data_IF_949297909310
#
_entry.id   IF_949297909310
#
_cell.length_a   1.000
_cell.length_b   1.000
_cell.length_c   1.000
_cell.angle_alpha   90.00
_cell.angle_beta   90.00
_cell.angle_gamma   90.00
#
_symmetry.space_group_name_H-M   'P 1'
#
loop_
_entity.id
_entity.type
_entity.pdbx_description
1 polymer ?
#
# COMPACT_ATOMS: atom_id res chain seq x y z
N UNK A 1 -10.59 7.87 -3.76
CA UNK A 1 -9.83 7.21 -3.78
C UNK A 1 -9.42 5.58 -3.26
N UNK A 2 -9.41 4.57 -4.00
CA UNK A 2 -8.74 3.22 -2.79
C UNK A 2 -7.91 3.47 -1.85
N UNK A 3 -8.60 2.89 -0.80
CA UNK A 3 -7.97 3.02 0.18
C UNK A 3 -6.70 1.61 0.41
N UNK A 4 -5.97 1.36 1.54
CA UNK A 4 -5.25 0.44 1.18
C UNK A 4 -3.76 0.47 0.25
N UNK A 5 -3.11 -0.62 -0.05
CA UNK A 5 -1.91 -0.85 -0.57
C UNK A 5 -2.30 -0.39 -2.41
N UNK A 6 -3.06 -1.10 -2.86
CA UNK A 6 -3.56 -0.02 -4.21
C UNK A 6 -3.57 1.41 -4.17
N UNK A 7 -4.37 1.68 -3.46
CA UNK A 7 -4.63 3.32 -3.51
C UNK A 7 -3.28 3.53 -3.45
N UNK A 8 -2.44 3.86 -2.30
CA UNK A 8 -1.35 4.33 -2.00
C UNK A 8 -0.47 3.97 -3.22
N UNK A 9 0.05 2.10 -4.10
CA UNK A 9 0.53 2.39 -4.72
C UNK A 9 0.16 3.07 -5.79
N UNK A 10 -1.22 3.21 -6.47
CA UNK A 10 -1.71 4.26 -7.60
C UNK A 10 -1.88 5.68 -7.29
N UNK A 11 -1.06 6.02 -5.90
CA UNK A 11 -1.49 8.04 -5.73
C UNK A 11 0.50 7.70 -5.72
N UNK A 12 1.32 7.08 -5.74
CA UNK A 12 2.77 7.09 -5.84
C UNK A 12 3.37 6.97 -7.05
N UNK A 13 2.45 5.84 -7.40
CA UNK A 13 2.85 5.57 -9.45
C UNK A 13 1.99 5.94 -10.62
N UNK A 14 1.22 6.99 -11.36
CA UNK A 14 0.44 7.12 -12.31
C UNK A 14 1.46 6.25 -13.43
N UNK A 15 0.38 5.88 -14.31
CA UNK A 15 0.79 4.52 -15.87
C UNK A 15 2.26 5.13 -16.00
N UNK A 16 2.51 6.80 -16.73
CA UNK A 16 3.66 6.91 -17.29
C UNK A 16 5.02 6.54 -16.17
N UNK A 17 4.65 6.94 -15.17
CA UNK A 17 6.01 6.20 -14.03
C UNK A 17 5.80 5.07 -13.79
N UNK A 18 4.70 4.23 -13.82
CA UNK A 18 5.26 2.69 -13.74
C UNK A 18 5.47 1.91 -14.92
N UNK A 19 5.60 2.76 -16.21
CA UNK A 19 5.85 2.14 -17.53
C UNK A 19 7.33 2.25 -17.22
N UNK A 20 7.68 3.43 -16.97
CA UNK A 20 9.49 3.47 -17.05
C UNK A 20 10.11 2.85 -15.97
N UNK A 21 9.79 3.08 -14.66
CA UNK A 21 10.50 2.75 -13.66
C UNK A 21 10.51 0.73 -13.23
N UNK A 22 9.19 0.37 -13.56
CA UNK A 22 8.69 -0.57 -12.94
C UNK A 22 8.25 -1.62 -14.22
N UNK A 23 8.19 -1.66 -15.48
CA UNK A 23 8.14 -2.31 -16.41
C UNK A 23 8.94 -1.52 -17.41
N UNK A 24 9.81 -1.19 -17.53
CA UNK A 24 10.69 -0.57 -18.54
C UNK A 24 10.63 -1.07 -20.06
N UNK A 25 10.84 -0.83 -21.14
CA UNK A 25 10.59 -1.47 -22.15
C UNK A 25 9.27 -2.19 -22.79
N UNK A 26 8.65 -2.00 -22.15
CA UNK A 26 7.22 -2.55 -22.09
C UNK A 26 6.38 -1.76 -23.43
N UNK A 27 6.38 -0.51 -23.16
CA UNK A 27 5.87 0.62 -24.18
C UNK A 27 6.47 1.52 -24.71
N UNK A 28 6.27 1.66 -25.62
CA UNK A 28 7.18 3.54 -26.74
C UNK A 28 5.58 4.06 -26.58
N UNK A 29 6.01 5.59 -26.38
CA UNK A 29 5.02 6.71 -26.96
C UNK A 29 5.26 6.54 -28.40
N UNK A 30 4.27 7.06 -28.89
CA UNK A 30 3.63 7.75 -30.43
C UNK A 30 3.76 9.17 -30.35
N UNK A 31 4.52 9.56 -31.28
CA UNK A 31 5.48 10.84 -31.15
C UNK A 31 3.84 11.58 -32.02
N UNK A 32 3.75 10.77 -32.76
CA UNK A 32 2.15 11.81 -33.44
C UNK A 32 1.21 11.82 -33.27
N UNK A 33 0.90 10.83 -32.12
CA UNK A 33 -0.16 10.48 -31.36
C UNK A 33 -0.38 10.48 -29.89
N UNK A 34 -0.07 11.91 -28.89
CA UNK A 34 0.25 11.96 -27.53
C UNK A 34 -1.06 11.44 -26.84
N UNK A 35 -0.34 10.41 -26.09
CA UNK A 35 -1.67 9.61 -25.05
C UNK A 35 -1.36 8.17 -25.47
N UNK A 36 -0.91 8.03 -26.71
CA UNK A 36 -0.61 6.63 -27.29
C UNK A 36 0.37 5.88 -27.08
N UNK A 37 0.30 4.89 -26.70
CA UNK A 37 1.30 4.00 -26.79
C UNK A 37 1.66 2.74 -27.38
N UNK A 38 2.93 2.35 -28.00
CA UNK A 38 2.43 1.05 -28.82
C UNK A 38 3.53 -0.26 -27.76
N UNK A 39 2.61 -1.45 -27.53
CA UNK A 39 3.08 -2.03 -26.85
C UNK A 39 4.02 -2.94 -27.69
N UNK A 40 5.14 -3.34 -27.49
CA UNK A 40 6.13 -3.62 -27.91
C UNK A 40 6.47 -5.55 -28.19
N UNK A 41 5.50 -6.15 -27.59
CA UNK A 41 4.96 -7.29 -27.40
C UNK A 41 4.42 -7.50 -28.67
N UNK A 42 3.80 -6.70 -29.26
CA UNK A 42 2.54 -6.26 -30.42
C UNK A 42 3.04 -6.28 -31.84
N UNK A 43 2.10 -6.50 -32.65
CA UNK A 43 2.65 -5.88 -34.17
C UNK A 43 1.94 -4.84 -34.39
N UNK A 44 0.76 -4.04 -33.78
CA UNK A 44 0.18 -2.59 -33.80
C UNK A 44 0.89 -1.48 -33.53
N UNK A 45 0.28 -0.49 -34.18
CA UNK A 45 1.24 0.85 -33.26
C UNK A 45 0.12 1.24 -32.84
N UNK A 46 0.01 2.12 -31.42
CA UNK A 46 -0.57 2.99 -30.88
C UNK A 46 -1.53 2.67 -30.25
N UNK A 47 -2.15 1.12 -30.16
CA UNK A 47 -3.05 0.83 -29.52
C UNK A 47 -3.09 0.38 -28.28
N UNK A 48 -2.09 1.20 -27.41
CA UNK A 48 -2.30 1.59 -25.90
C UNK A 48 -2.65 2.99 -25.61
N UNK A 49 -3.88 3.23 -24.72
CA UNK A 49 -4.33 4.46 -24.82
C UNK A 49 -4.42 4.82 -23.59
N UNK A 50 -3.87 5.75 -23.04
CA UNK A 50 -3.87 6.44 -21.75
C UNK A 50 -4.82 7.40 -21.48
N UNK A 51 -5.63 7.48 -20.24
CA UNK A 51 -6.59 8.48 -19.50
C UNK A 51 -6.39 8.67 -18.59
N UNK A 52 -7.35 10.01 -18.22
CA UNK A 52 -7.41 10.64 -17.14
C UNK A 52 -6.04 11.21 -16.84
N UNK A 53 -5.51 11.72 -17.12
CA UNK A 53 -3.97 12.42 -16.52
C UNK A 53 -2.59 10.94 -16.41
N UNK A 54 -2.90 10.24 -16.70
CA UNK A 54 -1.92 8.86 -16.32
C UNK A 54 -2.82 8.17 -15.22
N UNK A 55 -4.12 8.43 -15.16
CA UNK A 55 -4.68 7.07 -13.97
C UNK A 55 -4.91 5.78 -14.72
N UNK A 56 -5.44 5.63 -16.03
CA UNK A 56 -5.70 4.74 -16.42
C UNK A 56 -5.24 4.27 -17.79
N UNK A 57 -4.96 3.32 -18.04
CA UNK A 57 -4.54 2.22 -19.39
C UNK A 57 -5.65 1.54 -19.96
N UNK A 58 -6.16 1.95 -21.59
CA UNK A 58 -6.27 0.62 -22.16
C UNK A 58 -5.54 0.37 -23.26
N UNK A 59 -5.52 -1.15 -23.43
CA UNK A 59 -4.78 -1.76 -24.59
C UNK A 59 -5.82 -2.63 -25.38
N UNK A 60 -5.44 -2.03 -27.00
CA UNK A 60 -6.44 -2.70 -28.02
C UNK A 60 -5.16 -3.64 -28.59
N UNK A 61 -4.00 -3.95 -28.14
CA UNK A 61 -3.10 -4.82 -28.78
C UNK A 61 -3.38 -6.28 -27.66
N UNK A 62 -3.47 -7.19 -29.48
CA UNK A 62 -3.87 -8.54 -28.18
C UNK A 62 -3.32 -9.18 -27.72
N UNK A 63 -1.74 -9.36 -27.93
CA UNK A 63 -1.26 -9.89 -27.35
C UNK A 63 -0.69 -9.29 -25.85
N UNK A 64 -1.07 -8.36 -25.89
CA UNK A 64 -0.57 -7.39 -24.19
C UNK A 64 -1.45 -7.97 -23.17
N UNK A 65 -0.60 -7.99 -21.71
CA UNK A 65 -1.56 -8.43 -21.04
C UNK A 65 -2.47 -7.83 -20.13
N UNK A 66 -2.51 -6.72 -20.52
CA UNK A 66 -3.74 -5.93 -20.25
C UNK A 66 -4.69 -5.44 -21.41
N UNK A 67 -4.71 -6.22 -22.59
CA UNK A 67 -5.53 -6.59 -23.63
C UNK A 67 -7.44 -6.52 -23.24
N UNK A 68 -7.99 -5.21 -23.85
CA UNK A 68 -9.66 -5.43 -23.68
C UNK A 68 -9.70 -5.16 -22.07
N UNK A 69 -8.72 -4.40 -20.97
CA UNK A 69 -8.93 -4.23 -19.75
C UNK A 69 -8.48 -2.52 -19.90
N UNK A 70 -9.69 -2.02 -18.77
CA UNK A 70 -8.79 -0.47 -18.72
C UNK A 70 -8.40 -0.72 -17.05
N UNK A 71 -6.85 -0.39 -17.33
CA UNK A 71 -6.26 -0.93 -15.58
C UNK A 71 -5.50 0.39 -15.28
N UNK A 72 -5.47 0.34 -13.78
CA UNK A 72 -4.61 1.20 -13.16
C UNK A 72 -2.83 0.97 -13.36
N UNK A 73 -1.91 1.91 -12.72
CA UNK A 73 -0.89 1.21 -12.21
C UNK A 73 -0.65 0.11 -11.55
N UNK A 74 -1.22 -0.07 -10.86
CA UNK A 74 -0.82 -0.96 -9.53
C UNK A 74 -1.29 -2.73 -10.66
N UNK A 75 -2.52 -2.37 -11.35
CA UNK A 75 -3.27 -3.35 -12.44
C UNK A 75 -2.03 -3.62 -13.48
N UNK A 76 -1.43 -2.70 -14.32
CA UNK A 76 -0.61 -2.45 -15.30
C UNK A 76 0.53 -3.47 -14.92
N UNK A 77 1.19 -2.93 -13.51
CA UNK A 77 2.31 -3.65 -13.26
C UNK A 77 2.42 -5.48 -12.99
N UNK A 78 0.83 -5.65 -12.22
CA UNK A 78 0.40 -6.76 -11.75
C UNK A 78 0.55 -7.66 -13.06
N UNK A 79 -0.17 -7.44 -14.25
CA UNK A 79 -0.51 -8.36 -15.71
C UNK A 79 0.88 -8.59 -15.91
N UNK A 80 1.58 -7.36 -16.07
CA UNK A 80 3.04 -7.70 -16.95
C UNK A 80 4.34 -8.49 -15.95
N UNK A 81 4.50 -8.42 -14.95
CA UNK A 81 5.04 -8.57 -13.75
C UNK A 81 4.94 -9.97 -13.43
N UNK A 82 3.67 -10.24 -13.05
CA UNK A 82 3.01 -11.09 -12.46
C UNK A 82 1.51 -12.36 -12.91
N UNK A 83 1.47 -11.72 -14.13
CA UNK A 83 0.30 -12.17 -14.56
C UNK A 83 0.48 -14.08 -15.15
N UNK A 84 1.43 -14.58 -15.47
CA UNK A 84 2.18 -15.88 -15.73
C UNK A 84 1.75 -16.65 -14.28
N UNK A 85 1.60 -16.19 -13.08
CA UNK A 85 1.35 -16.79 -11.55
C UNK A 85 0.24 -17.47 -11.69
N UNK A 86 -0.96 -16.36 -12.77
CA UNK A 86 -2.34 -16.77 -12.60
C UNK A 86 -2.64 -17.82 -13.28
N UNK A 87 -2.17 -18.42 -14.16
CA UNK A 87 -2.12 -19.30 -15.35
C UNK A 87 -2.79 -21.18 -14.56
N UNK A 88 -2.57 -21.37 -13.22
CA UNK A 88 -3.57 -22.16 -13.07
C UNK A 88 -4.46 -21.70 -12.00
N UNK A 89 -4.87 -20.36 -11.62
CA UNK A 89 -6.18 -20.41 -11.16
C UNK A 89 -7.28 -20.51 -11.64
N UNK A 90 -8.07 -20.95 -10.25
CA UNK A 90 -9.37 -21.45 -10.88
C UNK A 90 -10.51 -20.33 -11.79
N UNK A 91 -10.93 -20.55 -12.87
CA UNK A 91 -11.71 -19.95 -13.31
C UNK A 91 -12.88 -18.71 -12.48
N UNK A 92 -12.38 -17.57 -12.42
CA UNK A 92 -13.50 -16.85 -12.14
C UNK A 92 -13.01 -16.50 -10.61
N UNK A 93 -12.00 -16.85 -10.09
CA UNK A 93 -10.98 -16.48 -8.99
C UNK A 93 -10.87 -14.46 -8.93
N UNK A 94 -11.32 -14.62 -7.62
CA UNK A 94 -11.53 -12.79 -7.61
C UNK A 94 -10.25 -12.62 -7.56
N UNK A 95 -9.98 -10.97 -8.38
CA UNK A 95 -8.39 -10.81 -8.42
C UNK A 95 -8.03 -10.31 -7.42
N UNK A 96 -8.43 -10.22 -6.17
CA UNK A 96 -7.68 -9.86 -4.96
C UNK A 96 -6.79 -11.49 -4.20
N UNK A 97 -7.93 -12.56 -5.15
CA UNK A 97 -7.24 -14.05 -4.51
C UNK A 97 -6.30 -14.18 -5.19
N UNK A 98 -6.12 -13.93 -6.17
CA UNK A 98 -5.34 -14.60 -7.37
C UNK A 98 -3.47 -14.11 -6.69
N UNK A 99 -2.65 -15.38 -7.27
CA UNK A 99 -1.06 -15.22 -6.84
C UNK A 99 -0.91 -13.78 -7.63
N UNK A 100 -0.73 -13.59 -8.40
CA UNK A 100 -0.30 -12.43 -9.19
C UNK A 100 -0.83 -11.05 -8.25
N UNK A 101 -2.12 -11.04 -7.77
CA UNK A 101 -2.18 -10.08 -6.76
C UNK A 101 -1.25 -9.94 -5.52
N UNK A 102 -1.14 -11.20 -4.81
CA UNK A 102 -0.27 -11.35 -3.82
C UNK A 102 0.49 -10.53 -3.67
N UNK A 103 1.48 -10.96 -5.19
CA UNK A 103 2.92 -11.00 -5.71
C UNK A 103 2.98 -9.28 -5.61
N UNK A 104 2.07 -8.66 -6.39
CA UNK A 104 2.00 -7.49 -6.22
C UNK A 104 1.74 -6.75 -5.46
N UNK A 105 1.25 -7.09 -4.26
CA UNK A 105 0.90 -6.14 -2.91
C UNK A 105 2.72 -6.28 -2.42
N UNK A 106 3.25 -7.55 -2.69
CA UNK A 106 4.05 -7.69 -1.67
C UNK A 106 5.61 -6.44 -2.44
N UNK A 107 5.67 -6.75 -3.41
CA UNK A 107 6.30 -5.70 -4.18
C UNK A 107 5.54 -3.90 -3.91
N UNK A 108 4.64 -3.73 -4.05
CA UNK A 108 4.23 -2.04 -3.47
C UNK A 108 4.06 -1.94 -1.85
N UNK A 109 4.14 -2.90 -1.11
CA UNK A 109 4.68 -3.24 0.15
C UNK A 109 6.09 -2.98 0.76
N UNK A 110 7.27 -3.62 0.06
CA UNK A 110 8.80 -3.62 -0.15
C UNK A 110 8.90 -1.86 -0.88
N UNK A 111 8.07 -1.10 -1.96
CA UNK A 111 8.60 0.05 -2.09
C UNK A 111 8.41 1.28 -1.21
N UNK A 112 9.88 2.05 -1.19
CA UNK A 112 10.01 2.98 0.11
C UNK A 112 8.53 4.06 -0.29
N UNK A 113 8.55 4.44 -1.84
CA UNK A 113 7.77 5.37 -1.58
C UNK A 113 6.02 5.16 -1.33
N UNK A 114 5.60 4.45 -1.85
CA UNK A 114 4.84 3.78 -1.46
C UNK A 114 4.59 3.21 0.32
N UNK A 115 5.41 2.55 0.96
CA UNK A 115 5.31 2.57 2.18
C UNK A 115 5.23 4.06 3.20
N UNK A 116 6.56 4.86 2.73
CA UNK A 116 6.42 5.77 3.50
C UNK A 116 4.51 6.55 3.35
N UNK A 117 4.12 6.89 1.98
CA UNK A 117 3.01 7.39 1.84
C UNK A 117 1.54 6.32 2.45
N UNK A 118 1.51 4.78 2.89
CA UNK A 118 0.99 4.32 3.75
C UNK A 118 1.53 4.60 5.07
N UNK A 119 2.32 4.93 5.88
CA UNK A 119 2.57 5.33 6.81
C UNK A 119 2.30 6.71 6.99
N UNK A 120 2.34 7.44 6.62
CA UNK A 120 1.67 8.74 6.42
C UNK A 120 0.04 8.88 6.51
N UNK A 121 -0.39 8.31 5.75
CA UNK A 121 -1.71 8.31 5.39
C UNK A 121 -2.65 7.88 6.95
N UNK A 122 -2.11 6.64 6.94
CA UNK A 122 -2.03 6.09 8.48
C UNK A 122 -2.02 6.65 10.03
N UNK A 123 -1.02 7.14 9.88
CA UNK A 123 -0.67 8.77 10.70
C UNK A 123 -1.92 9.71 10.57
N UNK A 124 -1.75 10.20 9.43
CA UNK A 124 -3.17 11.87 9.56
C UNK A 124 -4.49 11.15 9.90
N UNK A 125 -5.43 9.63 9.50
CA UNK A 125 -5.65 9.61 9.88
C UNK A 125 -6.47 9.20 11.22
N UNK A 126 -5.37 8.29 12.19
CA UNK A 126 -4.71 8.10 13.38
C UNK A 126 -5.35 9.44 14.57
N UNK A 127 -4.47 10.37 14.04
CA UNK A 127 -4.97 12.17 14.08
C UNK A 127 -6.15 12.76 14.14
N UNK A 128 -6.77 12.35 12.97
CA UNK A 128 -8.08 12.48 12.67
C UNK A 128 -8.89 12.13 13.94
N UNK A 129 -8.56 10.33 14.20
CA UNK A 129 -10.09 9.79 15.09
C UNK A 129 -9.66 10.60 16.85
N UNK A 130 -8.61 10.82 16.62
CA UNK A 130 -8.56 11.80 17.87
C UNK A 130 -8.35 13.35 18.22
N UNK A 131 -9.25 13.63 17.74
CA UNK A 131 -9.12 15.48 17.44
C UNK A 131 -9.40 15.63 18.98
N UNK A 132 -8.65 16.44 19.32
CA UNK A 132 -8.83 16.96 20.77
C UNK A 132 -7.66 16.74 22.10
N UNK A 133 -6.78 15.86 21.30
CA UNK A 133 -5.51 15.45 22.44
C UNK A 133 -4.42 16.49 21.61
N UNK A 134 -4.21 17.02 22.39
CA UNK A 134 -2.71 17.99 22.02
C UNK A 134 -1.78 17.33 21.85
N UNK A 135 -0.76 16.38 20.48
CA UNK A 135 -0.17 16.24 20.67
C UNK A 135 1.21 17.02 20.86
N UNK A 136 2.26 16.54 21.89
CA UNK A 136 3.51 17.47 22.11
C UNK A 136 4.22 17.49 20.77
N UNK A 137 4.31 18.49 20.08
CA UNK A 137 5.43 18.71 18.67
C UNK A 137 6.94 18.45 18.76
N UNK A 138 7.40 17.34 19.89
CA UNK A 138 8.80 17.27 19.96
C UNK A 138 8.76 15.81 19.39
N UNK A 139 7.74 15.41 18.41
CA UNK A 139 8.12 14.10 17.50
C UNK A 139 8.54 14.14 16.32
N UNK A 140 10.10 13.56 16.06
CA UNK A 140 10.66 13.64 14.68
C UNK A 140 9.55 12.78 13.88
N UNK A 141 9.44 13.37 12.80
CA UNK A 141 8.73 12.39 11.62
C UNK A 141 9.44 11.08 11.79
N UNK A 142 8.32 10.23 11.84
CA UNK A 142 8.11 8.75 12.33
C UNK A 142 8.98 8.08 11.44
N UNK A 143 10.52 8.07 11.78
CA UNK A 143 11.66 6.63 11.10
C UNK A 143 10.74 5.61 11.84
N UNK A 144 10.65 5.25 13.07
CA UNK A 144 10.01 4.15 13.55
C UNK A 144 8.78 3.83 13.24
N UNK A 145 7.94 3.96 11.92
CA UNK A 145 6.81 3.27 11.30
C UNK A 145 7.66 2.69 10.33
N UNK A 146 8.77 2.64 10.13
CA UNK A 146 9.51 2.40 8.73
C UNK A 146 9.67 0.62 9.23
N UNK A 147 9.89 0.66 10.84
CA UNK A 147 10.79 -0.35 11.39
C UNK A 147 9.34 -1.69 12.05
N UNK A 148 7.74 -0.73 11.74
CA UNK A 148 6.98 -2.13 11.67
C UNK A 148 6.79 -3.08 10.59
N UNK A 149 6.67 -4.31 11.25
CA UNK A 149 6.51 -5.21 10.44
C UNK A 149 5.18 -5.11 9.64
N UNK A 150 4.70 -5.39 8.44
CA UNK A 150 3.75 -4.77 7.47
C UNK A 150 2.95 -5.78 6.59
N UNK A 151 1.96 -6.36 7.05
CA UNK A 151 0.70 -7.40 6.05
C UNK A 151 0.66 -6.51 4.73
N UNK A 152 1.48 -7.49 3.53
CA UNK A 152 1.26 -7.16 2.30
C UNK A 152 0.22 -7.29 1.51
N UNK A 153 -0.95 -7.57 2.10
CA UNK A 153 -2.34 -8.24 1.62
C UNK A 153 -2.92 -6.80 2.32
N UNK A 154 -2.73 -6.33 3.24
CA UNK A 154 -3.64 -5.39 4.22
C UNK A 154 -2.93 -4.10 3.98
N UNK A 155 -1.89 -3.89 4.04
CA UNK A 155 -0.81 -2.72 4.10
C UNK A 155 -0.93 -2.59 6.23
N UNK A 156 -1.80 -3.03 6.43
CA UNK A 156 -1.37 -2.63 7.90
C UNK A 156 -0.14 -3.72 8.91
N UNK A 157 0.02 -2.95 9.95
CA UNK A 157 0.91 -3.43 11.12
C UNK A 157 0.25 -5.09 11.49
N UNK A 158 1.15 -6.14 11.31
CA UNK A 158 1.25 -7.27 11.76
C UNK A 158 0.79 -7.24 13.00
N UNK A 159 0.18 -8.21 13.83
CA UNK A 159 -0.06 -8.17 15.27
C UNK A 159 1.24 -9.25 16.20
N UNK A 160 1.95 -8.53 15.59
CA UNK A 160 3.45 -9.19 16.54
C UNK A 160 3.74 -8.60 17.84
N UNK A 161 4.60 -8.96 18.58
CA UNK A 161 5.11 -8.49 19.81
C UNK A 161 6.15 -7.41 19.22
N UNK A 162 6.65 -7.38 18.55
CA UNK A 162 7.66 -6.47 18.03
C UNK A 162 6.93 -5.19 17.83
N UNK A 163 5.75 -5.34 17.00
CA UNK A 163 5.33 -4.11 16.38
C UNK A 163 4.72 -3.42 17.47
N UNK A 164 3.76 -4.59 18.45
CA UNK A 164 3.32 -3.96 19.44
C UNK A 164 4.30 -2.65 20.25
N UNK A 165 5.35 -3.82 20.78
CA UNK A 165 6.90 -2.84 21.29
C UNK A 165 7.23 -1.30 20.79
N UNK A 166 7.33 -1.35 19.19
CA UNK A 166 7.51 -0.09 18.92
C UNK A 166 6.46 0.74 18.58
N UNK A 167 5.24 0.21 18.49
CA UNK A 167 4.19 0.95 18.84
C UNK A 167 4.22 1.67 20.41
N UNK A 168 4.38 1.32 21.72
CA UNK A 168 4.36 1.82 22.75
C UNK A 168 5.41 2.97 22.88
N UNK A 169 6.49 2.21 22.63
CA UNK A 169 7.99 3.18 22.93
C UNK A 169 7.91 4.09 21.79
N UNK A 170 7.26 4.62 20.62
CA UNK A 170 7.38 5.71 20.25
C UNK A 170 6.01 5.92 19.32
N UNK A 171 4.65 5.91 19.17
CA UNK A 171 3.55 6.49 19.16
C UNK A 171 3.50 7.25 20.08
N UNK A 172 3.43 8.79 20.20
CA UNK A 172 2.60 10.29 20.89
C UNK A 172 1.94 9.57 21.71
N UNK A 173 0.71 9.29 21.30
CA UNK A 173 -0.12 8.84 22.39
C UNK A 173 -0.05 8.21 23.09
N UNK A 174 0.92 7.07 23.03
CA UNK A 174 1.23 5.88 24.03
C UNK A 174 2.19 6.09 24.91
N UNK A 175 3.45 6.43 24.21
CA UNK A 175 4.60 6.57 24.76
C UNK A 175 5.00 6.59 26.32
N UNK A 176 5.11 5.89 26.88
CA UNK A 176 5.26 6.61 28.52
C UNK A 176 3.64 6.35 29.81
N UNK A 177 2.96 6.24 28.96
CA UNK A 177 1.69 5.32 29.70
C UNK A 177 1.31 3.71 29.74
N UNK A 178 2.35 3.38 29.58
CA UNK A 178 2.48 1.84 29.90
C UNK A 178 3.84 1.35 30.75
N UNK A 179 3.67 0.72 31.90
CA UNK A 179 4.83 0.25 32.52
C UNK A 179 4.46 -1.46 33.22
N UNK A 180 5.55 -2.26 33.26
CA UNK A 180 5.40 -3.25 33.87
C UNK A 180 5.88 -3.04 35.29
N UNK A 181 4.98 -3.78 36.48
CA UNK A 181 5.18 -3.49 37.55
C UNK A 181 5.68 -5.08 37.80
N UNK A 182 7.16 -4.80 38.26
CA UNK A 182 7.78 -5.60 38.41
C UNK A 182 7.65 -6.91 39.81
N UNK A 183 6.86 -6.16 40.85
CA UNK A 183 6.40 -6.80 42.12
C UNK A 183 5.26 -7.56 41.81
N UNK A 184 4.36 -7.05 41.24
CA UNK A 184 2.96 -7.50 40.62
C UNK A 184 2.72 -8.78 39.28
N UNK A 185 3.75 -8.57 38.59
CA UNK A 185 4.16 -9.66 37.45
C UNK A 185 2.81 -9.22 36.00
N UNK A 186 2.56 -7.35 36.56
CA UNK A 186 1.59 -7.19 35.64
C UNK A 186 1.98 -6.15 34.88
N UNK A 187 1.69 -5.88 33.49
CA UNK A 187 1.39 -4.55 33.00
C UNK A 187 0.71 -3.28 33.68
N UNK A 188 0.53 -2.52 33.94
CA UNK A 188 -0.18 -1.33 34.68
C UNK A 188 -0.24 -0.12 33.47
N UNK A 189 -1.25 0.63 32.99
CA UNK A 189 -1.88 1.88 32.52
C UNK A 189 -1.44 2.69 33.50
N UNK A 190 -0.28 3.78 33.07
CA UNK A 190 0.24 4.63 34.07
C UNK A 190 -0.85 6.39 33.78
N UNK A 191 -1.21 6.08 32.64
CA UNK A 191 -2.15 7.25 32.66
C UNK A 191 -3.05 7.56 31.52
N UNK A 192 -4.21 8.23 31.29
CA UNK A 192 -5.34 7.75 30.38
C UNK A 192 -4.94 7.77 29.04
N UNK A 193 -5.47 6.54 28.58
CA UNK A 193 -5.47 5.88 27.36
C UNK A 193 -6.36 6.84 26.29
N UNK A 194 -5.79 7.29 24.90
CA UNK A 194 -6.55 8.04 23.80
C UNK A 194 -8.18 7.22 23.19
N UNK A 195 -8.53 5.51 23.66
CA UNK A 195 -9.42 4.89 23.60
C UNK A 195 -10.70 4.77 24.91
N UNK A 196 -11.69 4.62 25.21
CA UNK A 196 -12.66 4.68 25.92
C UNK A 196 -12.47 3.59 27.08
N UNK A 197 -13.24 3.37 28.01
CA UNK A 197 -12.65 2.00 29.20
C UNK A 197 -13.31 0.79 28.57
N UNK A 198 -13.89 0.99 27.93
CA UNK A 198 -14.62 -0.13 27.16
C UNK A 198 -13.68 -0.79 26.37
N UNK A 199 -12.46 -0.23 26.05
CA UNK A 199 -11.74 -0.85 24.91
C UNK A 199 -10.62 -1.23 25.86
N UNK A 200 -9.73 -0.45 27.11
CA UNK A 200 -9.07 -1.20 28.27
C UNK A 200 -8.91 -2.55 28.30
N UNK A 201 -9.83 -3.23 28.34
CA UNK A 201 -10.51 -4.36 28.61
C UNK A 201 -10.30 -5.64 28.40
N UNK A 202 -10.07 -5.09 26.52
CA UNK A 202 -9.34 -5.81 25.84
C UNK A 202 -7.84 -6.11 25.53
N UNK A 203 -7.28 -5.12 26.68
CA UNK A 203 -5.33 -5.32 26.00
C UNK A 203 -4.97 -6.44 27.04
N UNK A 204 -5.42 -6.52 27.76
CA UNK A 204 -4.97 -7.84 29.06
C UNK A 204 -6.16 -8.94 29.40
N UNK A 205 -7.31 -9.04 28.55
CA UNK A 205 -7.47 -10.08 28.33
C UNK A 205 -7.10 -11.14 27.25
#
# INVERSE_FOLDING_TARGET
AKNGVVGAFCRTYDIYRAMDELIPGMYEPVESMPGRYTYLGGSTTGGAVIYDSGKFLYSHHATDPCSGKLVNAFDLVRLHRFGDKDDEAQPGTPTNRLPSYRAMCELATQDPDVSALMSQERYQEAVKDFEGVEATNDAEPANWMDRLEINSQTGLPKATIDNVWIILENDPLLKGKFALNQFAGRGEVLDALPWNASTKRRLWD
#
